data_IF_866795058394
#
_entry.id   IF_866795058394
#
_cell.length_a   1.000
_cell.length_b   1.000
_cell.length_c   1.000
_cell.angle_alpha   90.00
_cell.angle_beta   90.00
_cell.angle_gamma   90.00
#
_symmetry.space_group_name_H-M   'P 1'
#
loop_
_entity.id
_entity.type
_entity.pdbx_description
1 polymer ?
#
# COMPACT_ATOMS: atom_id res chain seq x y z
N UNK A 1 -2.57 -0.29 28.30
CA UNK A 1 -1.55 0.13 30.08
C UNK A 1 0.00 0.02 29.53
N UNK A 2 0.56 0.64 29.52
CA UNK A 2 1.66 0.80 28.44
C UNK A 2 3.14 0.40 30.17
N UNK A 3 3.84 0.11 29.49
CA UNK A 3 5.00 -0.66 30.55
C UNK A 3 5.93 0.61 30.62
N UNK A 4 6.17 0.61 31.92
CA UNK A 4 7.45 1.59 32.60
C UNK A 4 8.81 1.04 32.30
N UNK A 5 9.38 1.59 31.87
CA UNK A 5 10.64 1.47 31.54
C UNK A 5 11.53 2.25 32.39
N UNK A 6 12.35 1.59 33.39
CA UNK A 6 13.17 2.36 34.76
C UNK A 6 14.35 2.61 34.11
N UNK A 7 14.72 3.79 33.81
CA UNK A 7 16.20 3.88 33.58
C UNK A 7 16.91 3.88 35.13
N UNK A 8 17.65 3.19 35.79
CA UNK A 8 18.51 3.25 36.53
C UNK A 8 19.62 4.08 36.32
N UNK A 9 19.26 5.63 37.61
CA UNK A 9 20.31 6.43 37.35
C UNK A 9 21.62 5.67 38.34
N UNK A 10 22.78 5.53 37.39
CA UNK A 10 24.23 5.27 38.12
C UNK A 10 24.99 7.04 37.79
N UNK A 11 25.00 7.38 39.09
CA UNK A 11 26.01 8.50 39.31
C UNK A 11 27.36 8.25 38.92
N UNK A 12 27.87 9.69 37.82
CA UNK A 12 29.16 9.45 37.85
C UNK A 12 30.19 9.92 38.63
N UNK A 13 30.94 8.70 38.33
CA UNK A 13 32.37 8.97 39.62
C UNK A 13 33.06 10.37 39.18
N UNK A 14 33.91 11.20 40.08
CA UNK A 14 34.71 12.10 39.43
C UNK A 14 36.12 11.67 38.69
N UNK A 15 36.04 12.20 37.30
CA UNK A 15 37.59 12.35 36.87
C UNK A 15 37.72 13.86 36.02
N UNK A 16 38.61 14.75 36.39
CA UNK A 16 38.80 15.90 35.64
C UNK A 16 39.69 14.92 34.62
N UNK A 17 39.11 15.39 33.40
CA UNK A 17 40.28 15.26 32.20
C UNK A 17 39.53 16.41 31.08
N UNK A 18 40.92 17.36 31.03
CA UNK A 18 41.34 18.14 30.08
C UNK A 18 39.70 18.30 28.68
N UNK A 19 39.26 19.69 29.44
CA UNK A 19 38.13 19.98 28.18
C UNK A 19 37.87 20.77 27.09
N UNK A 20 39.01 20.86 26.91
CA UNK A 20 39.15 21.96 25.02
C UNK A 20 39.22 20.17 24.30
N UNK A 21 39.62 19.60 24.23
CA UNK A 21 39.96 17.98 23.53
C UNK A 21 38.59 17.68 23.11
N UNK A 22 37.99 17.55 24.31
CA UNK A 22 36.94 16.43 24.31
C UNK A 22 35.44 17.53 23.75
N UNK A 23 35.27 19.20 24.08
CA UNK A 23 35.20 19.78 23.03
C UNK A 23 34.73 19.95 21.60
N UNK A 24 35.85 19.75 21.13
CA UNK A 24 36.17 19.82 20.12
C UNK A 24 35.89 18.66 19.34
N UNK A 25 35.68 17.58 19.53
CA UNK A 25 35.64 16.39 18.84
C UNK A 25 33.93 16.00 19.07
N UNK A 26 33.53 16.31 20.26
CA UNK A 26 31.53 16.75 20.57
C UNK A 26 31.44 17.43 19.32
N UNK A 27 31.55 18.62 19.18
CA UNK A 27 31.09 19.50 18.18
C UNK A 27 31.62 19.04 16.76
N UNK A 28 32.62 18.47 15.99
CA UNK A 28 32.62 18.04 14.91
C UNK A 28 31.57 16.74 14.72
N UNK A 29 31.90 15.72 15.89
CA UNK A 29 30.63 14.82 15.56
C UNK A 29 29.37 14.69 15.39
N UNK A 30 28.59 16.45 16.47
CA UNK A 30 27.47 17.02 16.12
C UNK A 30 27.38 17.02 14.76
N UNK A 31 28.49 18.27 14.18
CA UNK A 31 28.15 18.73 12.53
C UNK A 31 28.36 17.35 11.74
N UNK A 32 28.60 16.34 11.97
CA UNK A 32 29.07 14.61 11.08
C UNK A 32 27.46 14.66 11.36
N UNK A 33 26.39 14.20 11.87
CA UNK A 33 25.39 13.76 12.25
C UNK A 33 24.24 14.28 11.56
N UNK A 34 24.59 16.04 11.64
CA UNK A 34 23.63 16.95 11.15
C UNK A 34 23.71 16.90 9.08
N UNK A 35 24.90 16.75 8.94
CA UNK A 35 25.49 16.42 8.11
C UNK A 35 24.90 15.36 7.16
N UNK A 36 25.23 13.50 7.92
CA UNK A 36 24.45 12.65 7.31
C UNK A 36 23.04 12.34 7.80
N UNK A 37 22.19 12.89 8.04
CA UNK A 37 20.87 13.25 7.85
C UNK A 37 20.29 13.81 7.32
N UNK A 38 21.15 14.30 5.68
CA UNK A 38 20.29 14.37 4.37
C UNK A 38 19.68 12.90 4.30
N UNK A 39 18.34 12.82 4.93
CA UNK A 39 17.01 11.94 4.24
C UNK A 39 17.14 12.56 3.03
N UNK A 40 18.00 12.04 1.67
CA UNK A 40 17.25 11.91 0.82
C UNK A 40 15.75 11.44 0.47
N UNK A 41 14.80 12.53 0.83
CA UNK A 41 13.48 12.14 0.36
C UNK A 41 13.26 11.05 -0.65
N UNK A 42 12.78 9.71 -0.51
CA UNK A 42 12.37 8.45 -1.20
C UNK A 42 11.75 8.79 -2.09
N UNK A 43 12.26 9.38 -2.77
CA UNK A 43 11.57 9.54 -4.36
C UNK A 43 10.75 8.88 -5.50
N UNK A 44 10.19 7.85 -4.93
CA UNK A 44 10.02 6.60 -5.38
C UNK A 44 8.84 7.25 -6.67
N UNK A 45 8.92 7.17 -7.50
CA UNK A 45 8.09 7.02 -8.73
C UNK A 45 7.08 5.93 -8.54
N UNK A 46 5.78 6.93 -9.19
CA UNK A 46 4.48 6.37 -8.95
C UNK A 46 4.35 4.70 -9.04
N UNK A 47 5.21 4.11 -10.45
CA UNK A 47 5.08 2.74 -10.41
C UNK A 47 5.92 2.12 -9.51
N UNK A 48 6.77 2.63 -8.67
CA UNK A 48 7.48 2.05 -7.44
C UNK A 48 6.08 1.63 -6.53
N UNK A 49 4.93 2.34 -6.20
CA UNK A 49 4.27 2.07 -5.05
C UNK A 49 2.93 0.76 -5.30
N UNK A 50 3.22 0.53 -6.93
CA UNK A 50 1.79 -0.29 -6.99
C UNK A 50 2.70 -1.63 -8.02
N UNK A 51 1.89 -2.47 -8.17
CA UNK A 51 2.78 -3.24 -9.17
C UNK A 51 1.79 -3.06 -10.29
N UNK A 52 2.16 -3.71 -11.83
CA UNK A 52 2.08 -3.20 -13.18
C UNK A 52 0.86 -3.60 -13.27
N UNK A 53 -0.53 -2.49 -13.53
CA UNK A 53 -1.82 -2.82 -14.29
C UNK A 53 -2.51 -2.09 -12.79
N UNK A 54 -1.74 -1.74 -11.78
CA UNK A 54 -2.47 -1.10 -10.30
C UNK A 54 -2.15 0.80 -10.70
N UNK A 55 -3.71 1.11 -10.05
CA UNK A 55 -3.58 2.73 -10.33
C UNK A 55 -3.15 2.78 -8.93
N UNK A 56 -2.77 4.33 -8.26
CA UNK A 56 -2.33 4.41 -7.19
C UNK A 56 -3.50 5.52 -6.64
N UNK A 57 -4.38 4.91 -5.67
CA UNK A 57 -5.24 6.03 -4.82
C UNK A 57 -4.91 7.01 -3.80
N UNK A 58 -5.29 7.97 -4.56
CA UNK A 58 -4.45 9.52 -3.69
C UNK A 58 -5.35 10.61 -2.83
N UNK A 59 -5.00 10.86 -1.65
CA UNK A 59 -5.70 11.70 -0.91
C UNK A 59 -6.21 13.43 -1.86
N UNK A 60 -7.26 13.61 -0.90
CA UNK A 60 -7.09 15.23 -1.98
C UNK A 60 -5.76 15.96 -1.59
N UNK A 61 -4.78 15.88 -0.53
CA UNK A 61 -3.35 16.59 -0.10
C UNK A 61 -2.36 15.60 -1.50
N UNK A 62 -2.76 14.71 -2.32
CA UNK A 62 -2.37 14.08 -2.97
C UNK A 62 -1.30 13.13 -2.81
N UNK A 63 -1.68 12.91 -1.15
CA UNK A 63 -0.26 11.36 -0.36
C UNK A 63 -1.08 10.53 -1.07
N UNK A 64 -0.49 9.22 -1.53
CA UNK A 64 -0.67 8.36 -1.81
C UNK A 64 -0.69 7.59 -0.73
N UNK A 65 -2.02 6.20 -1.22
CA UNK A 65 -3.11 5.83 0.09
C UNK A 65 -2.66 4.13 0.08
N UNK A 66 -3.15 3.96 -1.19
CA UNK A 66 -3.48 1.93 -1.74
C UNK A 66 -3.11 1.90 -3.01
N UNK A 67 -3.32 1.08 -3.46
CA UNK A 67 -3.00 0.45 -4.49
C UNK A 67 -4.58 -0.15 -5.07
N UNK A 68 -5.36 0.44 -6.42
CA UNK A 68 -6.64 0.04 -6.51
C UNK A 68 -6.28 -1.06 -8.12
N UNK A 69 -6.29 -2.44 -7.87
CA UNK A 69 -6.43 -3.39 -8.66
C UNK A 69 -7.34 -2.81 -9.89
N UNK A 70 -8.44 -2.10 -10.21
CA UNK A 70 -9.94 -2.11 -10.69
C UNK A 70 -10.44 -0.54 -10.81
N UNK A 71 -8.99 0.05 -10.72
CA UNK A 71 -9.28 1.83 -11.23
C UNK A 71 -9.71 2.15 -12.84
N UNK A 72 -10.94 2.37 -13.28
CA UNK A 72 -11.12 2.53 -14.54
C UNK A 72 -11.78 1.25 -15.41
N UNK A 73 -11.56 -0.48 -14.55
CA UNK A 73 -12.02 -1.09 -14.97
C UNK A 73 -13.46 -1.24 -15.16
N UNK A 74 -14.22 -1.50 -15.67
CA UNK A 74 -15.31 -2.23 -15.82
C UNK A 74 -15.58 -3.58 -15.73
N UNK A 75 -16.75 -4.33 -14.91
CA UNK A 75 -17.21 -5.51 -14.36
C UNK A 75 -17.69 -5.97 -15.41
N UNK A 76 -17.45 -7.31 -15.98
CA UNK A 76 -17.88 -8.21 -17.18
C UNK A 76 -19.16 -8.71 -16.40
N UNK A 77 -20.20 -8.72 -17.07
CA UNK A 77 -21.41 -9.70 -16.41
C UNK A 77 -21.09 -11.13 -16.02
N UNK A 78 -21.72 -11.34 -14.93
CA UNK A 78 -22.70 -11.36 -14.06
C UNK A 78 -22.57 -10.26 -13.02
N UNK A 79 -20.44 -9.87 -12.58
CA UNK A 79 -20.26 -9.27 -11.88
C UNK A 79 -20.13 -7.42 -11.36
N UNK A 80 -20.41 -7.27 -10.32
CA UNK A 80 -20.40 -5.25 -10.29
C UNK A 80 -19.59 -5.02 -9.26
N UNK A 81 -19.17 -4.44 -9.75
CA UNK A 81 -18.24 -3.11 -8.67
C UNK A 81 -18.90 -3.39 -7.69
N UNK A 82 -18.21 -3.94 -6.49
CA UNK A 82 -17.96 -3.27 -5.25
C UNK A 82 -16.82 -2.48 -4.59
N UNK A 83 -16.84 -1.67 -3.62
CA UNK A 83 -16.15 -0.77 -3.05
C UNK A 83 -15.66 -1.07 -1.36
N UNK A 84 -15.19 -1.39 -0.91
CA UNK A 84 -14.44 -2.03 0.73
C UNK A 84 -14.36 -0.70 1.13
N UNK A 85 -14.99 -0.69 2.19
CA UNK A 85 -14.27 0.40 3.36
C UNK A 85 -12.78 0.58 3.59
N UNK A 86 -11.84 -0.22 3.01
CA UNK A 86 -10.41 0.01 3.27
C UNK A 86 -10.02 0.76 1.80
N UNK A 87 -10.85 1.16 0.85
CA UNK A 87 -10.32 1.80 -0.45
C UNK A 87 -10.10 1.59 -1.53
N UNK A 88 -10.59 0.09 -1.33
CA UNK A 88 -10.10 -0.65 -2.57
C UNK A 88 -11.39 -1.45 -3.22
N UNK A 89 -11.57 -1.35 -4.55
CA UNK A 89 -12.91 -1.36 -5.77
C UNK A 89 -12.61 -3.29 -6.47
N UNK A 90 -13.83 -4.09 -6.26
CA UNK A 90 -13.11 -5.59 -6.86
C UNK A 90 -14.64 -5.74 -7.35
N UNK A 91 -14.65 -6.23 -8.38
CA UNK A 91 -15.90 -7.42 -9.43
C UNK A 91 -16.42 -8.35 -8.27
N UNK A 92 -16.98 -8.49 -8.05
CA UNK A 92 -18.35 -9.51 -7.33
C UNK A 92 -19.74 -9.59 -8.02
N UNK A 93 -19.95 -10.92 -7.87
CA UNK A 93 -21.30 -11.21 -7.88
C UNK A 93 -22.06 -12.02 -7.13
N UNK A 94 -23.40 -11.92 -6.94
CA UNK A 94 -24.31 -12.67 -6.23
C UNK A 94 -24.39 -14.35 -6.30
N UNK A 95 -24.22 -15.26 -5.31
CA UNK A 95 -23.94 -16.64 -5.58
C UNK A 95 -25.51 -16.75 -6.54
N UNK A 96 -26.56 -16.26 -6.45
CA UNK A 96 -27.60 -16.46 -7.11
C UNK A 96 -27.37 -16.40 -8.61
N UNK A 97 -27.27 -14.98 -8.80
CA UNK A 97 -27.22 -13.89 -10.16
C UNK A 97 -26.24 -15.21 -10.67
N UNK A 98 -25.12 -15.34 -10.54
CA UNK A 98 -23.88 -15.83 -11.11
C UNK A 98 -24.12 -17.48 -11.49
N UNK A 99 -25.44 -17.96 -10.71
CA UNK A 99 -25.25 -19.37 -11.10
C UNK A 99 -26.84 -19.42 -11.93
N UNK A 100 -27.29 -18.36 -12.11
CA UNK A 100 -28.73 -18.07 -13.33
C UNK A 100 -27.72 -17.58 -14.88
N UNK A 101 -27.08 -16.84 -14.64
CA UNK A 101 -26.20 -16.00 -15.62
C UNK A 101 -25.47 -17.41 -16.26
N UNK A 102 -24.92 -18.20 -15.23
CA UNK A 102 -23.81 -19.80 -15.82
C UNK A 102 -24.83 -20.86 -16.76
N UNK A 103 -26.22 -20.77 -16.59
CA UNK A 103 -27.42 -21.74 -16.99
C UNK A 103 -27.95 -20.75 -18.08
N UNK A 104 -28.32 -19.47 -18.09
CA UNK A 104 -28.20 -18.92 -19.86
C UNK A 104 -27.45 -19.02 -20.40
N UNK A 105 -26.10 -18.69 -20.11
CA UNK A 105 -25.13 -18.90 -20.70
C UNK A 105 -24.65 -20.05 -21.58
N UNK A 106 -25.20 -21.08 -20.78
CA UNK A 106 -24.60 -22.88 -21.50
C UNK A 106 -26.17 -23.16 -22.24
N UNK A 107 -27.58 -22.79 -22.34
CA UNK A 107 -28.60 -22.54 -22.83
C UNK A 107 -28.11 -21.91 -24.20
N UNK A 108 -27.80 -20.59 -23.87
CA UNK A 108 -27.51 -20.01 -25.34
C UNK A 108 -26.71 -20.50 -26.38
N UNK A 109 -25.58 -21.18 -25.71
CA UNK A 109 -24.57 -21.83 -26.02
C UNK A 109 -24.81 -23.43 -27.36
N UNK A 110 -26.31 -24.31 -26.03
CA UNK A 110 -26.67 -25.75 -26.71
C UNK A 110 -27.74 -24.63 -28.50
N UNK A 111 -28.57 -23.57 -28.46
CA UNK A 111 -29.14 -23.10 -29.15
C UNK A 111 -28.64 -23.07 -30.61
N UNK A 112 -27.18 -22.47 -29.98
CA UNK A 112 -26.39 -21.88 -30.99
C UNK A 112 -25.55 -22.92 -31.77
N UNK A 113 -25.40 -23.87 -31.08
CA UNK A 113 -24.83 -25.14 -31.56
C UNK A 113 -25.67 -25.83 -32.83
N UNK A 114 -27.43 -26.02 -31.92
CA UNK A 114 -28.43 -26.54 -32.69
C UNK A 114 -28.45 -25.92 -34.10
N UNK A 115 -28.65 -24.39 -34.11
CA UNK A 115 -28.83 -23.82 -34.98
C UNK A 115 -27.48 -23.91 -36.20
N UNK A 116 -26.48 -24.23 -35.89
CA UNK A 116 -24.88 -24.43 -36.76
C UNK A 116 -24.97 -25.75 -37.15
N UNK A 117 -25.96 -26.82 -36.53
CA UNK A 117 -26.25 -28.37 -37.47
C UNK A 117 -27.50 -27.99 -38.10
N UNK A 118 -28.14 -27.23 -38.17
CA UNK A 118 -29.54 -27.57 -39.02
C UNK A 118 -29.00 -25.88 -40.26
N UNK A 119 -27.97 -26.04 -40.39
CA UNK A 119 -27.43 -25.09 -41.87
C UNK A 119 -26.15 -26.26 -42.71
#
# INVERSE_FOLDING_TARGET
MPIQMVIACTSPMSRQANTATTALLSIISLIAITTYHRVDAAACSASEYCPDGWSVQRKANYDPTTCDPMQNMKCDKPYQCVHSSCGISFCCAHKNALNEWKKEEEMKREMEEEERYEL
#
